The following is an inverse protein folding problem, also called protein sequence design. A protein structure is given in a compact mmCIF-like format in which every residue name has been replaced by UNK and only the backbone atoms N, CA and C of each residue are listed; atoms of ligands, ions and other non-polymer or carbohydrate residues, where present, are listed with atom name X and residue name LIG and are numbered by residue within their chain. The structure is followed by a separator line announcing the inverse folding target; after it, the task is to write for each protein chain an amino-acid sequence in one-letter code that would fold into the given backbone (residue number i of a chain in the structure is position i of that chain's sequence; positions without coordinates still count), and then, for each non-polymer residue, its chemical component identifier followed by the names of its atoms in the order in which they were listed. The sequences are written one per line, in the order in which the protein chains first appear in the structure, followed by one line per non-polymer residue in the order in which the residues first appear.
data_IF_882004960098
#
_entry.id   IF_882004960098
#
_cell.length_a   1.000
_cell.length_b   1.000
_cell.length_c   1.000
_cell.angle_alpha   90.00
_cell.angle_beta   90.00
_cell.angle_gamma   90.00
#
_symmetry.space_group_name_H-M   'P 1'
#
loop_
_entity.id
_entity.type
_entity.pdbx_description
1 polymer ?
#
# COMPACT_ATOMS: atom_id res chain seq x y z
N UNK A 1 7.58 -20.07 0.97
CA UNK A 1 8.73 -19.78 0.17
C UNK A 1 8.78 -18.11 -0.11
N UNK A 2 7.57 -17.40 0.40
CA UNK A 2 7.63 -16.08 0.13
C UNK A 2 8.29 -15.53 1.48
N UNK A 3 7.91 -15.77 2.59
CA UNK A 3 8.68 -15.16 3.83
C UNK A 3 10.33 -15.60 3.70
N UNK A 4 11.10 -16.15 3.37
CA UNK A 4 12.59 -16.47 3.64
C UNK A 4 13.36 -15.45 2.37
N UNK A 5 13.21 -14.95 0.99
CA UNK A 5 13.49 -14.18 0.18
C UNK A 5 13.43 -12.68 1.13
N UNK A 6 13.00 -12.06 1.77
CA UNK A 6 13.01 -10.70 2.28
C UNK A 6 12.10 -9.82 1.18
N UNK A 7 11.76 -10.35 0.01
CA UNK A 7 11.20 -9.73 -1.27
C UNK A 7 9.92 -9.07 -0.75
N UNK A 8 9.13 -9.67 0.47
CA UNK A 8 8.07 -8.65 0.97
C UNK A 8 8.42 -7.24 1.29
N UNK A 9 9.67 -6.87 1.95
CA UNK A 9 10.14 -5.27 3.09
C UNK A 9 10.40 -4.80 1.75
N UNK A 10 10.55 -5.14 0.25
CA UNK A 10 10.67 -3.77 -0.85
C UNK A 10 9.46 -3.91 -1.66
N UNK A 11 8.58 -5.17 -1.46
CA UNK A 11 7.37 -4.99 -2.51
C UNK A 11 6.57 -4.15 -2.37
N UNK A 12 5.91 -3.11 -3.26
CA UNK A 12 4.46 -2.66 -3.09
C UNK A 12 3.15 -3.24 -2.35
N UNK A 13 2.98 -4.68 -2.28
CA UNK A 13 2.08 -5.39 -1.70
C UNK A 13 1.90 -5.54 -0.66
N UNK A 14 3.28 -4.89 0.55
CA UNK A 14 3.67 -5.11 2.04
C UNK A 14 2.78 -3.82 2.60
N UNK A 15 3.12 -2.60 1.75
CA UNK A 15 2.25 -1.29 2.41
C UNK A 15 0.85 -1.59 1.31
N UNK A 16 0.74 -2.14 1.01
CA UNK A 16 -1.00 -2.31 0.15
C UNK A 16 -1.74 -2.78 1.17
N UNK A 17 -1.05 -4.16 1.86
CA UNK A 17 -2.04 -5.04 2.60
C UNK A 17 -2.27 -4.36 3.87
N UNK A 18 -0.77 -3.44 4.19
CA UNK A 18 -1.15 -2.71 5.47
C UNK A 18 -1.94 -1.74 5.49
N UNK A 19 -2.08 -0.65 4.69
CA UNK A 19 -3.21 0.26 4.58
C UNK A 19 -4.77 -0.16 4.35
N UNK A 20 -4.70 -1.74 3.74
CA UNK A 20 -6.27 -2.45 3.72
C UNK A 20 -6.72 -2.57 5.43
N UNK A 21 -5.31 -3.33 6.25
CA UNK A 21 -5.51 -3.49 7.38
C UNK A 21 -6.23 -2.03 8.41
N UNK A 22 -5.18 -1.14 8.02
CA UNK A 22 -5.62 0.03 8.96
C UNK A 22 -6.63 0.79 8.58
N UNK A 23 -7.12 0.61 7.10
CA UNK A 23 -8.55 1.23 6.73
C UNK A 23 -9.64 0.48 7.42
N UNK A 24 -9.89 -1.09 7.44
CA UNK A 24 -10.55 -1.70 8.71
C UNK A 24 -10.55 -1.22 10.50
N UNK A 25 -9.55 -0.74 10.10
CA UNK A 25 -9.09 -0.64 11.91
C UNK A 25 -9.62 1.11 11.95
N UNK A 26 -10.25 2.33 10.42
CA UNK A 26 -10.22 3.07 11.20
C UNK A 26 -9.47 3.95 11.23
N UNK A 27 -7.48 3.60 10.80
CA UNK A 27 -6.77 4.02 11.10
C UNK A 27 -6.30 4.94 9.75
N UNK A 28 -7.05 5.98 9.68
CA UNK A 28 -6.95 6.63 8.21
C UNK A 28 -6.25 7.00 8.06
N UNK A 29 -5.14 8.08 8.41
CA UNK A 29 -4.32 8.84 8.26
C UNK A 29 -3.37 7.71 8.13
N UNK A 30 -3.09 6.80 8.73
CA UNK A 30 -1.98 5.58 8.99
C UNK A 30 -2.12 4.76 7.01
N UNK A 31 -3.40 4.22 7.15
CA UNK A 31 -3.76 3.61 6.00
C UNK A 31 -3.26 4.54 4.94
N UNK A 32 -3.66 5.98 4.34
CA UNK A 32 -2.88 6.72 3.57
C UNK A 32 -1.32 6.97 2.84
N UNK A 33 -0.65 7.29 4.30
CA UNK A 33 0.50 6.83 4.06
C UNK A 33 0.97 5.72 3.71
N UNK A 34 0.53 4.61 3.81
CA UNK A 34 1.12 3.37 3.18
C UNK A 34 0.71 3.38 1.88
N UNK A 35 -0.51 3.65 1.48
CA UNK A 35 -1.09 3.48 -0.14
C UNK A 35 -0.01 4.41 -0.88
N UNK A 36 0.39 5.39 -0.16
CA UNK A 36 1.44 6.37 -0.78
C UNK A 36 2.82 6.19 -1.38
N UNK A 37 3.31 4.86 0.27
CA UNK A 37 4.04 4.44 0.16
C UNK A 37 4.45 3.12 -1.53
N UNK A 38 3.22 2.54 -0.94
CA UNK A 38 3.18 1.58 -2.07
C UNK A 38 3.01 1.85 -3.91
N UNK A 39 2.31 2.79 -3.66
CA UNK A 39 2.73 3.73 -5.36
C UNK A 39 3.67 4.45 -5.72
N UNK A 40 4.39 4.43 -4.77
CA UNK A 40 6.34 4.97 -5.09
C UNK A 40 7.03 3.72 -5.34
N UNK A 41 6.46 2.33 -4.68
CA UNK A 41 6.93 1.46 -4.74
C UNK A 41 6.70 0.63 -6.13
N UNK A 42 5.38 0.92 -6.80
CA UNK A 42 4.43 0.25 -7.63
C UNK A 42 5.82 0.29 -9.20
N UNK A 43 5.94 -0.10 -10.01
CA UNK A 43 6.70 -0.43 -11.43
C UNK A 43 6.13 0.07 -12.29
N UNK A 44 4.25 -0.60 -12.20
CA UNK A 44 3.52 0.06 -12.97
C UNK A 44 2.62 1.35 -12.69
N UNK A 45 2.53 2.23 -13.65
CA UNK A 45 1.54 3.38 -13.68
C UNK A 45 0.10 3.31 -13.51
N UNK A 46 0.00 2.49 -14.39
CA UNK A 46 -1.34 2.42 -14.24
C UNK A 46 -1.67 1.49 -12.74
N UNK A 47 -1.31 0.64 -11.92
CA UNK A 47 -1.45 0.23 -10.57
C UNK A 47 -1.04 1.42 -9.70
N UNK A 48 0.37 2.26 -10.00
CA UNK A 48 0.08 3.42 -8.96
C UNK A 48 -0.88 3.96 -9.21
N UNK A 49 -1.44 4.04 -10.14
CA UNK A 49 -2.50 5.73 -10.15
C UNK A 49 -3.85 5.20 -9.55
N UNK A 50 -3.60 3.81 -9.41
CA UNK A 50 -5.17 2.97 -8.38
C UNK A 50 -4.68 3.19 -7.21
N UNK A 51 -3.49 3.10 -6.84
CA UNK A 51 -2.87 3.21 -5.43
C UNK A 51 -3.08 4.57 -4.82
N UNK A 52 -2.50 5.80 -5.54
CA UNK A 52 -3.24 6.97 -5.43
C UNK A 52 -4.62 7.48 -5.18
N UNK A 53 -5.46 6.93 -6.39
CA UNK A 53 -6.98 6.93 -6.19
C UNK A 53 -7.39 6.46 -4.86
N UNK A 54 -7.31 5.21 -4.03
CA UNK A 54 -7.62 4.32 -2.88
C UNK A 54 -6.87 5.78 -1.95
N UNK A 55 -5.65 6.28 -2.05
CA UNK A 55 -5.02 6.87 -1.11
C UNK A 55 -6.05 8.25 -0.54
N UNK A 56 -6.35 8.51 -1.72
CA UNK A 56 -7.50 10.10 -1.71
C UNK A 56 -8.72 9.75 -1.23
N UNK A 57 -9.38 8.36 -1.56
CA UNK A 57 -10.69 7.90 -1.00
C UNK A 57 -10.20 7.07 0.46
N UNK A 58 -9.52 7.09 1.22
CA UNK A 58 -9.72 6.48 2.59
C UNK A 58 -9.57 8.01 3.25
N UNK A 59 -10.37 8.22 4.20
CA UNK A 59 -10.89 9.49 5.08
C UNK A 59 -10.92 9.69 6.16
#
# INVERSE_FOLDING_TARGET
ELTATGRLSTSHLLPTVRAELLTRLGRTHEARAELELAARLCPNPRERDVLLRKAAAVG
#
